data_IF_683903273249
#
_entry.id   IF_683903273249
#
_cell.length_a   1.000
_cell.length_b   1.000
_cell.length_c   1.000
_cell.angle_alpha   90.00
_cell.angle_beta   90.00
_cell.angle_gamma   90.00
#
_symmetry.space_group_name_H-M   'P 1'
#
loop_
_entity.id
_entity.type
_entity.pdbx_description
1 polymer ?
#
# COMPACT_ATOMS: atom_id res chain seq x y z
N UNK A 1 11.25 -34.96 5.56
CA UNK A 1 12.64 -35.47 5.77
C UNK A 1 13.40 -34.29 5.58
N UNK A 2 13.17 -32.94 5.17
CA UNK A 2 14.17 -31.90 5.15
C UNK A 2 14.21 -31.25 6.37
N UNK A 3 12.97 -30.95 7.25
CA UNK A 3 12.74 -30.69 8.90
C UNK A 3 14.06 -31.22 9.71
N UNK A 4 14.31 -32.59 9.43
CA UNK A 4 15.57 -33.49 10.37
C UNK A 4 16.83 -32.48 9.80
N UNK A 5 16.89 -32.31 8.79
CA UNK A 5 18.26 -31.69 8.27
C UNK A 5 18.65 -30.65 8.63
N UNK A 6 17.36 -29.63 8.47
CA UNK A 6 17.14 -28.38 9.39
C UNK A 6 18.37 -28.35 10.79
N UNK A 7 17.64 -29.26 11.17
CA UNK A 7 17.77 -29.46 13.01
C UNK A 7 19.17 -29.93 13.23
N UNK A 8 19.55 -30.65 12.39
CA UNK A 8 21.22 -31.41 12.44
C UNK A 8 22.38 -30.07 12.20
N UNK A 9 21.93 -28.71 11.09
CA UNK A 9 22.65 -28.03 11.52
C UNK A 9 23.01 -27.03 12.36
N UNK A 10 24.43 -27.18 12.83
CA UNK A 10 25.20 -25.82 13.78
C UNK A 10 24.61 -24.96 13.80
N UNK A 11 24.00 -24.22 15.22
CA UNK A 11 23.58 -23.24 14.99
C UNK A 11 24.54 -21.96 15.34
N UNK A 12 25.59 -22.04 15.43
CA UNK A 12 26.88 -21.95 15.88
C UNK A 12 27.16 -20.88 14.72
N UNK A 13 27.83 -19.46 14.72
CA UNK A 13 28.11 -18.49 14.18
C UNK A 13 29.20 -18.55 13.62
N UNK A 14 29.42 -19.89 13.30
CA UNK A 14 30.76 -20.50 12.75
C UNK A 14 30.78 -19.93 11.53
N UNK A 15 32.36 -19.04 11.18
CA UNK A 15 33.01 -18.73 10.22
C UNK A 15 33.13 -19.76 9.01
N UNK A 16 32.85 -20.98 9.10
CA UNK A 16 33.23 -21.50 8.11
C UNK A 16 32.29 -21.52 6.84
N UNK A 17 33.00 -21.51 6.56
CA UNK A 17 32.48 -21.81 4.94
C UNK A 17 31.99 -22.76 4.22
N UNK A 18 32.35 -23.76 4.67
CA UNK A 18 31.47 -25.49 4.46
C UNK A 18 30.61 -25.22 5.00
N UNK A 19 29.78 -24.88 5.91
CA UNK A 19 29.04 -24.93 7.15
C UNK A 19 27.89 -24.13 6.00
N UNK A 20 28.38 -22.70 5.57
CA UNK A 20 27.43 -22.04 5.00
C UNK A 20 27.29 -22.62 3.81
N UNK A 21 28.13 -22.63 2.60
CA UNK A 21 27.36 -24.01 1.58
C UNK A 21 26.10 -24.85 1.91
N UNK A 22 26.72 -25.52 2.96
CA UNK A 22 25.73 -26.87 3.68
C UNK A 22 24.12 -26.21 3.71
N UNK A 23 24.23 -24.94 4.86
CA UNK A 23 23.10 -24.58 5.31
C UNK A 23 22.29 -23.93 3.77
N UNK A 24 23.10 -23.08 2.82
CA UNK A 24 22.84 -22.63 1.51
C UNK A 24 22.58 -23.80 0.70
N UNK A 25 22.75 -24.99 0.43
CA UNK A 25 22.48 -25.82 -0.29
C UNK A 25 20.99 -27.01 0.86
N UNK A 26 21.22 -27.08 1.84
CA UNK A 26 19.74 -26.91 3.03
C UNK A 26 18.69 -26.73 2.32
N UNK A 27 18.87 -24.98 2.65
CA UNK A 27 17.50 -23.85 2.51
C UNK A 27 17.21 -24.09 1.27
N UNK A 28 18.12 -24.34 0.32
CA UNK A 28 17.74 -24.09 -1.24
C UNK A 28 16.89 -25.49 -1.61
N UNK A 29 16.93 -26.66 -0.92
CA UNK A 29 16.63 -27.74 -1.23
C UNK A 29 15.04 -27.50 -0.52
N UNK A 30 14.71 -27.21 0.28
CA UNK A 30 13.78 -26.63 1.38
C UNK A 30 12.84 -26.18 0.85
N UNK A 31 13.16 -25.13 0.18
CA UNK A 31 12.47 -24.28 -0.95
C UNK A 31 12.02 -25.00 -1.78
N UNK A 32 12.62 -25.65 -2.30
CA UNK A 32 12.28 -26.54 -3.79
C UNK A 32 10.77 -27.55 -3.40
N UNK A 33 11.41 -28.03 -2.25
CA UNK A 33 10.52 -29.03 -1.69
C UNK A 33 8.93 -28.07 -1.42
N UNK A 34 8.59 -26.75 -0.58
CA UNK A 34 7.70 -26.15 -0.28
C UNK A 34 7.28 -26.00 -1.82
N UNK A 35 7.96 -25.44 -2.69
CA UNK A 35 8.00 -24.59 -4.29
C UNK A 35 6.86 -26.15 -4.59
N UNK A 36 7.23 -27.08 -4.43
CA UNK A 36 6.25 -28.55 -5.27
C UNK A 36 5.80 -28.80 -4.24
N UNK A 37 5.14 -28.76 -3.02
CA UNK A 37 3.99 -28.38 -2.12
C UNK A 37 3.22 -27.26 -2.53
N UNK A 38 2.95 -26.68 -3.18
CA UNK A 38 2.48 -24.72 -3.05
C UNK A 38 2.15 -24.35 -1.73
N UNK A 39 3.59 -24.73 -0.72
CA UNK A 39 3.58 -23.68 -0.12
C UNK A 39 4.36 -22.52 -0.24
N UNK A 40 3.95 -21.41 -0.58
CA UNK A 40 5.09 -20.78 -2.02
C UNK A 40 5.15 -19.48 -0.37
N UNK A 41 4.53 -19.40 0.67
CA UNK A 41 5.18 -18.50 1.53
C UNK A 41 5.98 -19.16 2.37
N UNK A 42 6.56 -20.74 2.80
CA UNK A 42 7.47 -21.09 3.56
C UNK A 42 8.65 -20.64 2.47
N UNK A 43 8.63 -21.57 0.96
CA UNK A 43 9.63 -21.19 0.30
C UNK A 43 10.36 -20.18 0.57
N UNK A 44 9.47 -18.68 0.40
CA UNK A 44 9.94 -17.49 0.27
C UNK A 44 10.48 -17.27 1.95
N UNK A 45 10.25 -18.29 2.90
CA UNK A 45 10.96 -17.71 3.60
C UNK A 45 12.41 -18.86 4.42
N UNK A 46 12.44 -19.74 3.16
CA UNK A 46 13.76 -20.46 3.23
C UNK A 46 14.77 -20.04 2.12
N UNK A 47 14.00 -19.06 0.81
CA UNK A 47 14.75 -18.25 0.32
C UNK A 47 15.35 -16.83 0.73
N UNK A 48 14.94 -16.59 1.93
CA UNK A 48 15.40 -15.45 2.29
C UNK A 48 16.57 -15.60 3.37
N UNK A 49 16.25 -17.10 3.90
CA UNK A 49 17.52 -17.32 4.88
C UNK A 49 18.83 -17.64 3.67
N UNK A 50 18.52 -18.30 2.78
CA UNK A 50 20.07 -18.48 1.79
C UNK A 50 20.25 -16.99 1.54
N UNK A 51 19.46 -16.15 0.89
CA UNK A 51 19.64 -14.94 0.48
C UNK A 51 20.14 -13.83 2.04
N UNK A 52 20.30 -14.07 2.97
CA UNK A 52 21.03 -13.48 4.24
C UNK A 52 22.55 -14.66 4.27
N UNK A 53 22.85 -15.26 4.03
CA UNK A 53 23.73 -16.09 3.39
C UNK A 53 24.98 -15.99 2.77
N UNK A 54 24.10 -16.12 1.58
CA UNK A 54 24.55 -15.36 0.25
C UNK A 54 23.55 -14.38 -0.59
N UNK A 55 24.18 -13.04 -0.75
CA UNK A 55 22.91 -12.29 -1.31
C UNK A 55 22.81 -12.46 -2.64
N UNK A 56 24.10 -12.47 -3.24
CA UNK A 56 24.11 -12.78 -4.85
C UNK A 56 23.66 -14.71 -5.26
N UNK A 57 22.94 -15.08 -4.68
CA UNK A 57 22.66 -16.48 -5.12
C UNK A 57 21.55 -16.68 -6.09
N UNK A 58 21.94 -17.16 -7.91
CA UNK A 58 21.12 -16.40 -8.66
C UNK A 58 19.85 -17.86 -7.96
N UNK A 59 20.22 -19.00 -7.97
CA UNK A 59 18.94 -19.70 -7.73
C UNK A 59 18.16 -19.25 -7.00
N UNK A 60 18.51 -18.94 -5.67
CA UNK A 60 17.46 -18.50 -4.66
C UNK A 60 16.65 -17.35 -5.05
N UNK A 61 17.33 -15.94 -5.48
CA UNK A 61 16.77 -15.24 -6.31
C UNK A 61 15.57 -15.48 -7.01
N UNK A 62 15.86 -15.94 -8.23
CA UNK A 62 15.13 -17.06 -9.34
C UNK A 62 13.72 -17.58 -8.60
N UNK A 63 14.20 -18.52 -7.59
CA UNK A 63 12.69 -19.34 -7.18
C UNK A 63 12.13 -18.60 -5.86
N UNK A 64 12.63 -17.56 -4.97
CA UNK A 64 12.10 -16.54 -4.29
C UNK A 64 10.98 -14.88 -5.35
N UNK A 65 11.34 -15.29 -6.29
CA UNK A 65 10.37 -14.07 -7.50
C UNK A 65 9.64 -14.74 -7.85
N UNK A 66 9.67 -16.21 -8.13
CA UNK A 66 8.45 -17.41 -8.40
C UNK A 66 7.38 -17.58 -7.29
N UNK A 67 7.84 -17.32 -6.18
CA UNK A 67 7.01 -17.28 -5.00
C UNK A 67 6.46 -15.84 -5.15
N UNK A 68 6.79 -15.31 -4.77
CA UNK A 68 6.49 -13.88 -4.76
C UNK A 68 5.29 -13.52 -5.63
N UNK A 69 5.73 -14.23 -7.07
CA UNK A 69 4.65 -13.86 -8.06
C UNK A 69 3.22 -14.70 -7.53
N UNK A 70 3.47 -15.56 -7.35
CA UNK A 70 2.29 -16.65 -6.74
C UNK A 70 1.17 -16.05 -5.74
N UNK A 71 2.20 -15.34 -4.69
CA UNK A 71 1.87 -14.83 -3.56
C UNK A 71 1.25 -13.40 -4.11
N UNK A 72 1.31 -12.97 -5.14
CA UNK A 72 0.75 -11.81 -5.37
C UNK A 72 1.61 -10.46 -4.89
N UNK A 73 2.82 -11.15 -4.33
CA UNK A 73 3.65 -9.40 -4.39
C UNK A 73 4.69 -8.95 -5.32
N UNK A 74 3.81 -8.38 -6.28
CA UNK A 74 4.55 -8.39 -7.87
C UNK A 74 5.56 -7.75 -7.61
N UNK A 75 6.33 -6.38 -7.06
CA UNK A 75 6.97 -5.16 -6.46
C UNK A 75 8.16 -6.18 -6.65
N UNK A 76 8.25 -7.04 -5.74
CA UNK A 76 9.31 -7.79 -4.65
C UNK A 76 9.52 -8.70 -5.96
N UNK A 77 8.52 -9.74 -6.77
CA UNK A 77 9.00 -10.54 -7.64
C UNK A 77 9.74 -10.21 -8.94
N UNK A 78 9.65 -8.48 -9.03
CA UNK A 78 10.29 -7.89 -10.33
C UNK A 78 11.32 -7.60 -10.02
N UNK A 79 12.06 -7.24 -8.44
CA UNK A 79 13.02 -6.60 -8.39
C UNK A 79 13.88 -8.20 -8.48
N UNK A 80 13.22 -8.94 -7.18
CA UNK A 80 14.30 -10.27 -7.55
C UNK A 80 14.98 -10.90 -9.40
N UNK A 81 13.50 -10.72 -10.00
CA UNK A 81 14.10 -11.24 -11.32
C UNK A 81 14.72 -10.15 -11.87
N UNK A 82 14.86 -8.76 -11.85
CA UNK A 82 15.96 -7.67 -12.04
C UNK A 82 17.08 -7.86 -11.84
N UNK A 83 17.29 -8.25 -10.46
CA UNK A 83 18.44 -8.92 -9.68
C UNK A 83 19.16 -10.22 -10.52
N UNK A 84 18.51 -10.78 -10.49
CA UNK A 84 18.65 -12.62 -11.65
C UNK A 84 19.18 -11.74 -12.74
N UNK A 85 18.55 -10.66 -13.83
CA UNK A 85 19.03 -10.84 -14.89
C UNK A 85 20.66 -9.86 -14.83
N UNK A 86 20.92 -8.87 -13.90
CA UNK A 86 21.68 -8.79 -13.49
C UNK A 86 23.38 -9.32 -13.39
N UNK A 87 23.22 -10.28 -12.98
CA UNK A 87 23.83 -11.21 -12.47
C UNK A 87 23.78 -12.26 -14.05
N UNK A 88 23.13 -13.10 -14.09
CA UNK A 88 22.76 -13.52 -15.82
C UNK A 88 22.02 -13.29 -16.60
N UNK A 89 23.03 -11.90 -17.36
CA UNK A 89 22.56 -11.51 -18.62
C UNK A 89 21.05 -12.68 -19.35
N UNK A 90 22.01 -13.63 -19.47
CA UNK A 90 21.35 -15.05 -20.72
C UNK A 90 19.99 -15.17 -19.92
N UNK A 91 20.06 -15.07 -18.67
CA UNK A 91 18.84 -15.96 -18.12
C UNK A 91 17.19 -15.86 -18.87
N UNK A 92 16.85 -16.28 -20.09
CA UNK A 92 15.54 -15.91 -21.07
C UNK A 92 14.64 -16.39 -19.80
N UNK A 93 14.27 -17.12 -18.82
CA UNK A 93 13.29 -17.45 -17.91
C UNK A 93 12.87 -16.29 -17.12
N UNK A 94 14.40 -15.64 -16.65
CA UNK A 94 13.62 -14.14 -15.34
C UNK A 94 13.56 -13.55 -15.99
N UNK A 95 13.78 -12.91 -17.69
CA UNK A 95 13.50 -12.17 -18.64
C UNK A 95 11.66 -11.88 -18.72
N UNK A 96 11.18 -13.28 -19.36
CA UNK A 96 9.93 -13.29 -18.97
C UNK A 96 9.34 -13.45 -18.33
N UNK A 97 9.40 -13.87 -17.33
CA UNK A 97 9.10 -13.25 -15.47
C UNK A 97 8.82 -11.77 -15.04
N UNK A 98 10.14 -11.22 -15.46
CA UNK A 98 9.66 -9.57 -15.64
C UNK A 98 9.09 -9.02 -16.53
N UNK A 99 8.46 -9.37 -17.90
CA UNK A 99 7.59 -9.22 -18.09
C UNK A 99 6.30 -9.46 -17.96
N UNK A 100 5.54 -10.80 -17.03
CA UNK A 100 4.87 -11.23 -16.71
C UNK A 100 4.35 -10.10 -15.11
N UNK A 101 5.06 -10.36 -14.88
CA UNK A 101 5.30 -8.64 -13.40
C UNK A 101 4.68 -7.67 -13.75
N UNK A 102 5.19 -6.94 -14.54
CA UNK A 102 5.23 -5.88 -15.12
C UNK A 102 3.59 -5.99 -15.62
N UNK A 103 2.99 -6.85 -16.56
CA UNK A 103 1.86 -7.03 -16.78
C UNK A 103 0.55 -6.73 -15.99
N UNK A 104 1.08 -7.85 -15.09
CA UNK A 104 0.49 -7.76 -13.93
C UNK A 104 -0.03 -7.31 -12.98
N UNK A 105 1.33 -5.74 -12.64
CA UNK A 105 1.67 -4.63 -11.92
C UNK A 105 0.76 -3.45 -12.36
N UNK A 106 0.26 -3.76 -14.18
CA UNK A 106 -0.44 -2.89 -14.92
C UNK A 106 -1.49 -3.05 -14.60
N UNK A 107 -1.88 -4.13 -14.59
CA UNK A 107 -2.98 -4.55 -14.74
C UNK A 107 -4.47 -4.61 -13.68
N UNK A 108 -3.34 -4.87 -12.47
CA UNK A 108 -3.72 -3.72 -10.89
C UNK A 108 -4.02 -2.68 -10.29
N UNK A 109 -3.02 -2.12 -11.25
CA UNK A 109 -3.00 -0.42 -11.13
C UNK A 109 -4.01 0.03 -12.07
N UNK A 110 -4.69 -0.44 -13.14
CA UNK A 110 -5.49 0.13 -14.11
C UNK A 110 -7.03 -0.57 -13.10
N UNK A 111 -7.58 -1.76 -12.53
CA UNK A 111 -8.51 -1.94 -11.79
C UNK A 111 -8.44 -0.97 -10.40
N UNK A 112 -7.24 -0.74 -9.57
CA UNK A 112 -7.37 -0.15 -8.51
C UNK A 112 -7.75 1.48 -9.20
N UNK A 113 -7.31 2.11 -10.15
CA UNK A 113 -7.56 3.15 -10.54
C UNK A 113 -9.34 3.00 -11.28
N UNK A 114 -9.94 2.02 -11.79
CA UNK A 114 -10.98 2.26 -12.26
C UNK A 114 -12.19 2.07 -11.17
N UNK A 115 -11.83 1.36 -9.99
CA UNK A 115 -12.23 1.25 -8.32
C UNK A 115 -12.63 2.45 -7.70
N UNK A 116 -11.39 2.86 -7.98
CA UNK A 116 -11.51 4.40 -6.84
C UNK A 116 -12.40 5.48 -7.89
N UNK A 117 -11.90 5.89 -9.29
CA UNK A 117 -13.19 6.17 -10.07
C UNK A 117 -14.18 6.08 -9.99
N UNK A 118 -15.24 5.22 -9.74
CA UNK A 118 -15.98 4.48 -9.74
C UNK A 118 -16.90 4.59 -8.29
N UNK A 119 -15.80 4.65 -7.04
CA UNK A 119 -16.28 5.32 -5.97
C UNK A 119 -16.64 6.55 -5.23
N UNK A 120 -15.78 7.56 -6.30
CA UNK A 120 -15.83 8.93 -6.06
C UNK A 120 -17.14 9.49 -7.50
N UNK A 121 -17.36 8.52 -8.15
CA UNK A 121 -18.81 9.25 -9.15
C UNK A 121 -19.83 8.41 -7.89
N UNK A 122 -19.94 7.76 -7.69
CA UNK A 122 -20.96 7.39 -6.65
C UNK A 122 -21.32 8.01 -4.99
N UNK A 123 -19.93 8.38 -4.80
CA UNK A 123 -19.95 9.37 -3.36
C UNK A 123 -20.94 10.74 -4.24
N UNK A 124 -20.25 11.01 -4.86
CA UNK A 124 -20.76 12.49 -5.46
C UNK A 124 -22.19 13.09 -6.40
N UNK A 125 -22.67 11.20 -6.18
CA UNK A 125 -24.02 11.11 -6.72
C UNK A 125 -24.86 11.26 -5.13
N UNK A 126 -24.56 10.53 -4.38
CA UNK A 126 -24.78 10.51 -2.56
C UNK A 126 -25.32 12.20 -2.07
N UNK A 127 -24.32 12.82 -2.41
CA UNK A 127 -24.35 14.39 -2.12
C UNK A 127 -24.89 15.17 -2.38
N UNK A 128 -25.44 14.98 -3.77
CA UNK A 128 -26.70 15.69 -4.63
C UNK A 128 -27.82 15.52 -3.90
N UNK A 129 -28.55 14.33 -3.16
CA UNK A 129 -29.80 14.12 -2.72
C UNK A 129 -29.64 14.89 -1.22
N UNK A 130 -29.04 15.40 -1.03
CA UNK A 130 -29.00 16.00 0.31
C UNK A 130 -28.72 17.59 0.92
N UNK A 131 -28.76 18.32 0.15
CA UNK A 131 -28.86 19.81 0.04
C UNK A 131 -30.18 20.00 0.34
N UNK A 132 -30.66 20.30 1.97
CA UNK A 132 -31.88 21.66 1.76
C UNK A 132 -31.79 22.70 1.42
N UNK A 133 -32.51 22.75 0.65
CA UNK A 133 -33.05 24.28 0.10
C UNK A 133 -31.79 25.42 0.58
N UNK A 134 -31.24 25.77 -0.10
CA UNK A 134 -30.51 26.84 0.57
C UNK A 134 -31.15 27.95 0.54
N UNK A 135 -31.74 28.19 2.05
CA UNK A 135 -31.97 29.40 2.79
C UNK A 135 -31.79 30.64 2.30
N UNK A 136 -32.44 31.35 1.09
CA UNK A 136 -31.70 32.78 0.76
C UNK A 136 -31.23 33.69 1.92
N UNK A 137 -30.25 34.31 1.31
CA UNK A 137 -29.50 34.98 2.28
C UNK A 137 -30.06 35.92 3.16
N UNK A 138 -29.70 35.08 4.41
CA UNK A 138 -30.33 36.04 5.22
C UNK A 138 -29.99 37.41 5.73
N UNK A 139 -29.18 38.10 4.93
CA UNK A 139 -29.32 39.28 4.85
C UNK A 139 -30.55 40.15 3.83
N UNK A 140 -31.15 39.27 2.93
CA UNK A 140 -32.39 39.95 2.47
C UNK A 140 -33.39 39.89 3.32
N UNK A 141 -33.80 39.65 4.82
CA UNK A 141 -34.51 39.79 5.43
C UNK A 141 -34.46 40.53 6.91
N UNK A 142 -32.94 40.84 6.66
CA UNK A 142 -32.73 42.07 7.56
C UNK A 142 -33.22 43.61 6.94
N UNK A 143 -34.61 43.87 7.56
CA UNK A 143 -35.38 45.15 6.92
C UNK A 143 -34.49 46.52 7.10
N UNK A 144 -35.31 46.88 5.95
CA UNK A 144 -34.54 48.81 5.76
C UNK A 144 -35.29 48.99 7.08
N UNK A 145 -33.78 50.03 7.82
CA UNK A 145 -33.93 51.04 8.42
C UNK A 145 -34.99 52.36 8.20
N UNK A 146 -36.19 52.16 8.43
CA UNK A 146 -36.89 53.72 8.45
C UNK A 146 -36.75 54.56 9.47
N UNK A 147 -36.89 56.22 8.63
CA UNK A 147 -36.62 57.53 9.20
C UNK A 147 -37.72 57.17 10.58
N UNK A 148 -38.88 56.65 10.45
CA UNK A 148 -39.58 55.63 11.77
C UNK A 148 -38.78 55.51 13.35
N UNK A 149 -38.14 54.23 12.65
CA UNK A 149 -37.36 53.81 13.73
C UNK A 149 -35.67 54.43 14.12
N UNK A 150 -35.19 55.37 13.09
CA UNK A 150 -34.76 56.43 13.50
C UNK A 150 -35.03 57.30 14.24
N UNK A 151 -36.25 57.69 13.96
CA UNK A 151 -37.18 58.97 15.49
C UNK A 151 -37.30 57.89 16.19
N UNK A 152 -38.01 57.07 16.52
CA UNK A 152 -37.78 56.23 17.76
C UNK A 152 -36.62 56.17 18.31
N UNK A 153 -35.59 55.69 18.28
CA UNK A 153 -34.77 55.76 18.81
C UNK A 153 -34.24 56.98 19.47
N UNK A 154 -34.06 58.12 18.75
CA UNK A 154 -33.68 59.47 19.27
C UNK A 154 -34.98 59.59 20.53
N UNK A 155 -35.71 59.40 20.18
CA UNK A 155 -36.98 59.77 21.05
C UNK A 155 -36.24 59.19 22.55
N UNK A 156 -36.39 57.81 22.32
CA UNK A 156 -35.97 56.71 23.59
C UNK A 156 -34.37 57.92 24.03
N UNK A 157 -33.32 58.20 23.40
CA UNK A 157 -32.46 58.60 23.89
C UNK A 157 -32.65 59.72 24.50
N UNK A 158 -33.96 60.37 24.30
CA UNK A 158 -34.20 61.83 25.10
C UNK A 158 -34.73 61.03 26.64
N UNK A 159 -35.76 60.46 26.08
CA UNK A 159 -36.29 59.43 27.73
C UNK A 159 -35.46 59.72 28.68
N UNK A 160 -34.44 58.66 28.25
CA UNK A 160 -33.12 57.77 29.26
C UNK A 160 -32.52 59.22 29.32
N UNK A 161 -32.18 60.03 28.71
CA UNK A 161 -31.26 61.98 29.36
C UNK A 161 -32.35 62.19 30.62
N UNK A 162 -33.67 62.16 30.15
CA UNK A 162 -34.21 62.90 31.67
C UNK A 162 -34.43 62.20 32.35
N UNK A 163 -34.41 60.91 32.48
CA UNK A 163 -34.36 59.82 33.67
C UNK A 163 -33.23 60.24 34.52
N UNK A 164 -31.85 60.45 34.29
CA UNK A 164 -30.68 60.91 34.85
C UNK A 164 -30.65 62.40 35.10
N UNK A 165 -31.76 63.34 34.88
CA UNK A 165 -31.76 65.01 35.60
C UNK A 165 -33.10 64.90 36.98
N UNK A 166 -33.03 63.99 37.60
CA UNK A 166 -34.22 64.13 38.62
C UNK A 166 -32.97 63.11 39.89
#
# INVERSE_FOLDING_TARGET
>A
MYTKCKNLLPNNADTNEEVKKLKVATHSNIALCHQKSNDHFEAKVECNAVRALEANNVKALYRRGQCNLIINELEDALEDFQKVIQLEPGNKAAANHVVICRQKIKETKTKEKKLYANMFTKLAANDKETEPPRETDVLSKCGEWSEEDAKREADLLLERDNIIMI
#
